data_IF_578345968064
#
_entry.id   IF_578345968064
#
_cell.length_a   1.000
_cell.length_b   1.000
_cell.length_c   1.000
_cell.angle_alpha   90.00
_cell.angle_beta   90.00
_cell.angle_gamma   90.00
#
_symmetry.space_group_name_H-M   'P 1'
#
loop_
_entity.id
_entity.type
_entity.pdbx_description
1 polymer ?
#
# COMPACT_ATOMS: atom_id res chain seq x y z
N UNK A 1 -18.47 -19.38 5.40
CA UNK A 1 -18.88 -17.94 5.17
C UNK A 1 -17.86 -17.62 6.87
N UNK A 2 -16.45 -17.65 6.19
CA UNK A 2 -15.59 -16.96 7.24
C UNK A 2 -16.04 -15.42 7.43
N UNK A 3 -16.69 -15.09 9.15
CA UNK A 3 -17.16 -13.63 9.50
C UNK A 3 -15.55 -12.89 9.70
N UNK A 4 -15.22 -12.07 8.70
CA UNK A 4 -14.07 -10.80 8.88
C UNK A 4 -14.60 -10.30 10.47
N UNK A 5 -14.40 -10.81 11.71
CA UNK A 5 -14.44 -9.62 12.71
C UNK A 5 -13.78 -8.14 12.60
N UNK A 6 -13.89 -8.07 12.33
CA UNK A 6 -13.43 -6.33 12.08
C UNK A 6 -12.60 -5.88 13.58
N UNK A 7 -11.48 -5.40 13.28
CA UNK A 7 -10.28 -5.14 14.45
C UNK A 7 -11.28 -4.05 15.88
N UNK A 8 -11.96 -3.17 14.94
CA UNK A 8 -12.76 -2.18 15.90
C UNK A 8 -14.07 -2.90 16.80
N UNK A 9 -14.40 -3.79 16.44
CA UNK A 9 -15.37 -5.07 16.91
C UNK A 9 -14.29 -5.36 18.36
N UNK A 10 -13.27 -6.11 18.14
CA UNK A 10 -12.36 -6.58 19.04
C UNK A 10 -12.04 -5.71 19.92
N UNK A 11 -11.73 -4.48 19.48
CA UNK A 11 -11.37 -3.13 20.25
C UNK A 11 -12.71 -2.92 21.30
N UNK A 12 -14.07 -2.72 20.75
CA UNK A 12 -15.40 -2.40 21.53
C UNK A 12 -15.54 -3.42 22.35
N UNK A 13 -15.00 -4.84 22.32
CA UNK A 13 -15.59 -6.12 23.17
C UNK A 13 -14.53 -6.01 24.32
N UNK A 14 -13.33 -5.49 24.57
CA UNK A 14 -12.74 -5.28 25.15
C UNK A 14 -12.90 -4.41 26.29
N UNK A 15 -12.28 -5.12 27.82
CA UNK A 15 -12.32 -4.68 28.90
C UNK A 15 -11.12 -3.37 28.75
N UNK A 16 -9.96 -3.45 28.51
CA UNK A 16 -9.12 -2.56 28.20
C UNK A 16 -9.41 -0.88 27.74
N UNK A 17 -11.01 -1.03 27.06
CA UNK A 17 -10.95 0.56 26.49
C UNK A 17 -12.61 1.06 27.27
N UNK A 18 -12.49 2.01 27.51
CA UNK A 18 -13.41 2.74 28.59
C UNK A 18 -14.39 3.30 27.10
N UNK A 19 -13.48 3.85 26.26
CA UNK A 19 -14.20 5.08 25.15
C UNK A 19 -13.33 4.56 24.20
N UNK A 20 -13.87 4.49 22.96
CA UNK A 20 -13.23 3.93 21.29
C UNK A 20 -13.95 4.74 20.50
N UNK A 21 -12.97 5.61 19.59
CA UNK A 21 -13.54 6.47 18.35
C UNK A 21 -12.81 5.22 17.17
N UNK A 22 -13.52 5.16 15.95
CA UNK A 22 -12.92 4.81 15.12
C UNK A 22 -13.52 5.12 13.92
N UNK A 23 -12.43 5.72 12.78
CA UNK A 23 -12.09 6.27 11.88
C UNK A 23 -11.79 6.03 10.53
N UNK A 24 -12.26 5.72 9.34
CA UNK A 24 -12.00 5.61 8.04
C UNK A 24 -11.89 6.41 7.54
N UNK A 25 -10.65 6.92 6.65
CA UNK A 25 -10.25 7.81 5.72
C UNK A 25 -9.78 7.14 4.81
N UNK A 26 -10.44 8.08 3.14
CA UNK A 26 -9.72 7.81 1.93
C UNK A 26 -8.58 9.16 1.68
N UNK A 27 -8.25 8.09 1.64
CA UNK A 27 -6.77 9.33 0.03
C UNK A 27 -6.51 8.76 -0.89
N UNK A 28 -6.29 9.52 -1.59
CA UNK A 28 -5.78 9.22 -2.68
C UNK A 28 -4.27 10.45 -3.18
N UNK A 29 -3.13 9.71 -3.52
CA UNK A 29 -2.12 9.79 -3.56
C UNK A 29 -1.91 9.86 -5.20
N UNK A 30 -1.40 10.77 -6.07
CA UNK A 30 -0.98 10.93 -7.20
C UNK A 30 0.54 11.00 -7.71
N UNK A 31 0.97 9.47 -8.24
CA UNK A 31 2.28 9.99 -8.48
C UNK A 31 3.05 9.54 -9.71
N UNK A 32 3.87 10.69 -10.12
CA UNK A 32 4.31 10.15 -11.57
C UNK A 32 4.68 9.18 -12.07
N UNK A 33 5.06 8.59 -13.57
CA UNK A 33 5.80 7.09 -13.16
C UNK A 33 7.25 6.86 -12.84
N UNK A 34 8.00 7.70 -12.67
CA UNK A 34 9.44 7.91 -12.23
C UNK A 34 9.03 8.09 -10.66
N UNK A 35 8.46 8.88 -10.25
CA UNK A 35 7.96 8.54 -8.78
C UNK A 35 7.56 6.80 -8.43
N UNK A 36 6.39 6.42 -8.94
CA UNK A 36 6.35 4.73 -8.42
C UNK A 36 7.81 3.85 -8.83
N UNK A 37 8.70 4.35 -9.52
CA UNK A 37 9.14 3.38 -10.22
C UNK A 37 10.41 3.75 -8.60
N UNK A 38 10.65 5.09 -8.73
CA UNK A 38 11.66 5.18 -7.64
C UNK A 38 10.97 4.52 -6.46
N UNK A 39 9.81 4.12 -5.52
CA UNK A 39 9.11 3.53 -4.68
C UNK A 39 9.77 2.02 -4.72
N UNK A 40 9.17 1.18 -5.99
CA UNK A 40 9.72 -0.05 -5.88
C UNK A 40 11.46 -0.19 -5.74
N UNK A 41 12.07 0.39 -6.37
CA UNK A 41 13.31 0.52 -6.34
C UNK A 41 13.96 0.94 -5.04
N UNK A 42 13.24 1.45 -3.84
CA UNK A 42 13.66 1.53 -2.45
C UNK A 42 13.54 0.55 -1.37
N UNK A 43 11.78 -0.13 -2.07
CA UNK A 43 11.27 -0.67 -0.90
C UNK A 43 12.72 -2.61 -0.58
N UNK A 44 13.13 -1.96 0.57
CA UNK A 44 14.43 -3.10 0.47
C UNK A 44 13.51 -4.31 0.92
N UNK A 45 12.60 -4.74 0.91
CA UNK A 45 12.09 -6.20 1.14
C UNK A 45 11.98 -6.69 -0.40
N UNK A 46 11.70 -5.64 -1.00
CA UNK A 46 11.92 -6.29 -2.55
C UNK A 46 13.15 -6.48 -3.30
N UNK A 47 13.84 -5.76 -2.92
CA UNK A 47 15.24 -6.05 -3.66
C UNK A 47 16.29 -7.25 -2.29
N UNK A 48 15.93 -7.32 -1.25
CA UNK A 48 16.53 -8.69 -0.99
C UNK A 48 15.78 -9.52 -1.39
N UNK A 49 14.85 -10.40 -1.75
CA UNK A 49 14.00 -10.81 -1.63
C UNK A 49 14.30 -11.49 -3.44
N UNK A 50 13.97 -10.45 -4.27
CA UNK A 50 14.38 -10.60 -5.94
C UNK A 50 15.70 -10.97 -6.24
N UNK A 51 16.37 -10.03 -5.35
CA UNK A 51 18.36 -10.00 -5.97
C UNK A 51 17.83 -8.93 -7.39
N UNK A 52 19.30 -8.62 -7.91
CA UNK A 52 19.40 -7.42 -8.39
C UNK A 52 18.94 -8.09 -9.81
N UNK A 53 18.87 -9.10 -10.86
CA UNK A 53 18.23 -9.57 -12.27
C UNK A 53 16.79 -9.07 -11.94
N UNK A 54 16.39 -9.86 -11.21
CA UNK A 54 14.82 -10.35 -11.25
C UNK A 54 14.34 -8.64 -10.74
N UNK A 55 15.21 -7.92 -9.98
CA UNK A 55 14.51 -6.53 -10.06
C UNK A 55 15.11 -5.71 -11.10
N UNK A 56 15.91 -5.62 -11.74
CA UNK A 56 16.02 -4.66 -12.82
C UNK A 56 15.04 -5.21 -14.00
N UNK A 57 14.45 -6.62 -14.13
CA UNK A 57 13.35 -6.94 -15.27
C UNK A 57 12.11 -6.57 -14.51
N UNK A 58 12.06 -6.57 -13.39
CA UNK A 58 10.63 -5.88 -12.90
C UNK A 58 10.25 -4.23 -12.79
N UNK A 59 11.26 -3.73 -12.69
CA UNK A 59 11.30 -2.08 -13.05
C UNK A 59 10.94 -2.02 -14.40
N UNK A 60 11.69 -2.89 -15.14
CA UNK A 60 11.49 -2.86 -16.77
C UNK A 60 10.35 -2.92 -17.15
N UNK A 61 9.49 -3.68 -16.54
CA UNK A 61 7.94 -4.15 -16.58
C UNK A 61 7.43 -2.69 -15.97
N UNK A 62 7.18 -2.15 -14.85
CA UNK A 62 6.77 -1.47 -14.60
C UNK A 62 7.01 0.01 -15.40
N UNK A 63 7.96 0.37 -15.89
CA UNK A 63 8.42 1.64 -16.94
C UNK A 63 7.84 1.23 -18.30
N UNK A 64 7.94 -0.20 -18.96
CA UNK A 64 6.77 -0.21 -19.92
C UNK A 64 5.17 -0.10 -19.23
N UNK A 65 4.75 -0.20 -18.23
CA UNK A 65 3.17 -0.19 -17.60
C UNK A 65 2.93 1.07 -17.80
N UNK A 66 3.80 1.86 -16.95
CA UNK A 66 3.33 3.25 -17.48
C UNK A 66 3.89 4.24 -17.89
N UNK A 67 4.60 3.89 -18.98
CA UNK A 67 5.10 4.71 -19.93
C UNK A 67 4.14 5.77 -20.72
N UNK A 68 2.83 5.59 -20.52
CA UNK A 68 1.40 6.40 -21.37
C UNK A 68 0.89 7.39 -20.32
N UNK A 69 0.82 6.81 -18.93
CA UNK A 69 0.68 7.72 -17.75
C UNK A 69 1.15 9.00 -17.25
N UNK A 70 0.30 10.09 -17.37
CA UNK A 70 0.96 11.08 -16.81
C UNK A 70 1.05 10.92 -15.19
N UNK A 71 0.37 10.53 -14.75
CA UNK A 71 -0.08 9.94 -13.32
C UNK A 71 -0.41 8.53 -12.94
N UNK A 72 -0.04 8.07 -12.05
CA UNK A 72 -0.45 6.37 -11.56
C UNK A 72 -1.62 6.98 -10.34
N UNK A 73 -2.65 6.83 -9.67
CA UNK A 73 -3.23 6.79 -8.72
C UNK A 73 -3.43 6.05 -7.67
N UNK A 74 -3.15 6.21 -6.72
CA UNK A 74 -2.61 5.11 -5.51
C UNK A 74 -4.01 5.26 -4.11
N UNK A 75 -5.16 4.73 -4.73
CA UNK A 75 -6.20 5.07 -2.89
C UNK A 75 -6.00 4.50 -1.58
N UNK A 76 -5.24 5.22 -0.34
CA UNK A 76 -5.07 4.62 0.51
C UNK A 76 -6.08 4.77 1.29
N UNK A 77 -6.31 3.63 2.10
CA UNK A 77 -7.28 3.53 3.13
C UNK A 77 -6.92 3.97 4.66
N UNK A 78 -7.00 4.97 5.09
CA UNK A 78 -6.29 5.27 6.74
C UNK A 78 -7.13 4.86 7.55
N UNK A 79 -7.14 4.03 8.92
CA UNK A 79 -7.68 4.08 9.60
C UNK A 79 -6.83 4.56 10.98
N UNK A 80 -7.91 4.83 12.08
CA UNK A 80 -7.68 5.80 13.18
C UNK A 80 -8.67 4.93 14.41
#
# INVERSE_FOLDING_TARGET
>A
MVSQIFLADKFWTSSFFEDLSYKDGRYVVSITPEGDRGIWQSVNDFRVQLGRKILEGFLDFVDAKTSNLAFINTTYLTRA
#
